data_IF_495351246674
#
_entry.id   IF_495351246674
#
_cell.length_a   1.000
_cell.length_b   1.000
_cell.length_c   1.000
_cell.angle_alpha   90.00
_cell.angle_beta   90.00
_cell.angle_gamma   90.00
#
_symmetry.space_group_name_H-M   'P 1'
#
loop_
_entity.id
_entity.type
_entity.pdbx_description
1 polymer ?
#
# COMPACT_ATOMS: atom_id res chain seq x y z
N UNK A 1 -52.71 18.03 5.77
CA UNK A 1 -52.18 18.84 5.32
C UNK A 1 -50.79 19.04 5.30
N UNK A 2 -50.33 18.09 4.82
CA UNK A 2 -48.63 19.23 4.13
C UNK A 2 -48.10 18.05 3.36
N UNK A 3 -47.94 17.95 1.86
CA UNK A 3 -47.75 18.08 1.12
C UNK A 3 -46.46 17.86 0.69
N UNK A 4 -45.15 17.14 0.72
CA UNK A 4 -44.42 17.51 0.24
C UNK A 4 -43.90 16.26 -0.96
N UNK A 5 -44.09 16.54 -1.73
CA UNK A 5 -44.10 16.18 -3.32
C UNK A 5 -42.30 15.94 -3.48
N UNK A 6 -41.41 14.95 -3.39
CA UNK A 6 -40.54 14.96 -4.02
C UNK A 6 -40.35 14.26 -5.52
N UNK A 7 -40.91 15.54 -6.37
CA UNK A 7 -40.79 15.01 -7.66
C UNK A 7 -39.15 14.80 -8.17
N UNK A 8 -38.62 14.12 -8.58
CA UNK A 8 -37.86 13.90 -9.32
C UNK A 8 -37.54 14.54 -10.03
N UNK A 9 -36.88 15.49 -9.59
CA UNK A 9 -36.87 17.14 -10.91
C UNK A 9 -35.95 16.22 -11.99
N UNK A 10 -35.75 16.50 -13.28
CA UNK A 10 -34.77 16.81 -14.54
C UNK A 10 -33.55 17.67 -13.39
N UNK A 11 -32.50 16.98 -13.38
CA UNK A 11 -31.60 18.39 -13.23
C UNK A 11 -30.67 18.95 -14.17
N UNK A 12 -31.03 20.26 -14.17
CA UNK A 12 -30.35 20.92 -15.21
C UNK A 12 -28.96 21.20 -15.27
N UNK A 13 -28.78 21.19 -16.59
CA UNK A 13 -27.38 21.37 -17.18
C UNK A 13 -26.64 22.00 -16.37
N UNK A 14 -27.08 23.15 -15.40
CA UNK A 14 -26.11 23.91 -14.45
C UNK A 14 -25.88 23.12 -13.15
N UNK A 15 -27.02 22.04 -12.78
CA UNK A 15 -26.87 21.69 -11.46
C UNK A 15 -25.70 20.33 -11.86
N UNK A 16 -25.60 20.01 -13.11
CA UNK A 16 -24.78 18.36 -13.39
C UNK A 16 -23.26 19.58 -13.45
N UNK A 17 -23.61 21.01 -13.88
CA UNK A 17 -21.86 21.77 -13.55
C UNK A 17 -20.96 21.75 -12.55
N UNK A 18 -22.45 22.04 -11.26
CA UNK A 18 -21.75 22.07 -10.09
C UNK A 18 -21.44 20.78 -9.06
N UNK A 19 -22.20 19.39 -9.38
CA UNK A 19 -21.89 18.18 -8.97
C UNK A 19 -20.70 17.75 -9.75
N UNK A 20 -19.92 17.97 -10.44
CA UNK A 20 -18.70 18.02 -10.78
C UNK A 20 -17.50 18.41 -9.79
N UNK A 21 -17.87 19.03 -9.05
CA UNK A 21 -16.15 20.10 -8.30
C UNK A 21 -16.02 18.59 -7.53
N UNK A 22 -17.00 18.23 -6.49
CA UNK A 22 -16.85 17.34 -5.81
C UNK A 22 -16.13 16.30 -6.41
N UNK A 23 -16.57 15.36 -7.23
CA UNK A 23 -16.02 14.54 -7.51
C UNK A 23 -14.24 14.78 -8.10
N UNK A 24 -14.10 15.94 -8.60
CA UNK A 24 -13.03 16.55 -9.13
C UNK A 24 -11.59 16.46 -8.10
N UNK A 25 -12.39 17.17 -6.72
CA UNK A 25 -11.23 17.60 -5.73
C UNK A 25 -11.39 16.00 -4.77
N UNK A 26 -12.36 15.08 -5.16
CA UNK A 26 -11.83 13.08 -4.91
C UNK A 26 -11.06 13.15 -5.62
N UNK A 27 -10.62 13.47 -6.71
CA UNK A 27 -9.43 12.61 -7.71
C UNK A 27 -8.33 13.54 -7.79
N UNK A 28 -8.56 14.86 -7.28
CA UNK A 28 -7.23 15.48 -6.99
C UNK A 28 -6.90 15.21 -5.70
N UNK A 29 -7.47 14.67 -4.81
CA UNK A 29 -6.93 14.48 -3.52
C UNK A 29 -6.58 12.46 -2.93
N UNK A 30 -6.59 12.02 -4.71
CA UNK A 30 -6.08 10.83 -4.68
C UNK A 30 -7.20 9.50 -4.25
N UNK A 31 -8.48 10.11 -3.65
CA UNK A 31 -9.64 9.11 -3.25
C UNK A 31 -9.80 8.49 -4.44
N UNK A 32 -9.96 8.84 -5.51
CA UNK A 32 -9.90 8.16 -6.82
C UNK A 32 -9.17 7.96 -7.80
N UNK A 33 -7.87 6.61 -7.63
CA UNK A 33 -7.00 6.73 -8.53
C UNK A 33 -7.14 6.73 -10.11
N UNK A 34 -6.52 7.55 -11.04
CA UNK A 34 -6.75 7.67 -12.26
C UNK A 34 -5.44 6.82 -12.74
N UNK A 35 -4.13 7.12 -12.47
CA UNK A 35 -3.04 6.96 -13.26
C UNK A 35 -2.65 5.88 -12.16
N UNK A 36 -1.82 4.21 -12.57
CA UNK A 36 -1.57 3.50 -11.90
C UNK A 36 0.21 4.07 -11.92
N UNK A 37 0.81 3.08 -11.24
CA UNK A 37 2.20 3.08 -11.16
C UNK A 37 3.20 3.20 -12.14
N UNK A 38 2.61 2.14 -13.16
CA UNK A 38 2.68 1.72 -14.28
C UNK A 38 2.74 2.27 -15.83
N UNK A 39 2.42 4.09 -14.96
CA UNK A 39 1.81 4.67 -16.03
C UNK A 39 0.17 4.53 -16.92
N UNK A 40 0.23 3.40 -16.60
CA UNK A 40 -1.83 3.37 -17.48
C UNK A 40 -2.41 3.69 -16.75
N UNK A 41 -3.64 4.52 -17.24
CA UNK A 41 -4.50 5.31 -17.30
C UNK A 41 -5.84 4.50 -17.16
N UNK A 42 -6.82 4.67 -15.92
CA UNK A 42 -8.11 4.02 -15.81
C UNK A 42 -8.91 5.06 -15.34
N UNK A 43 -10.19 4.84 -15.93
CA UNK A 43 -11.56 5.06 -15.45
C UNK A 43 -11.76 4.55 -14.24
N UNK A 44 -12.08 5.68 -12.71
CA UNK A 44 -12.85 5.31 -11.86
C UNK A 44 -13.79 4.35 -11.51
N UNK A 45 -14.87 5.76 -12.42
CA UNK A 45 -16.25 5.54 -12.25
C UNK A 45 -16.87 4.27 -13.25
N UNK A 46 -16.11 3.61 -14.01
CA UNK A 46 -16.86 2.71 -15.12
C UNK A 46 -16.11 0.80 -14.61
N UNK A 47 -16.74 0.35 -13.47
CA UNK A 47 -16.66 -0.98 -13.42
C UNK A 47 -17.20 -1.49 -14.49
N UNK A 48 -15.90 -2.91 -15.10
CA UNK A 48 -16.21 -4.54 -16.15
C UNK A 48 -16.66 -4.13 -17.31
N UNK A 49 -16.44 -2.99 -18.43
CA UNK A 49 -15.71 -3.02 -19.98
C UNK A 49 -14.67 -3.33 -20.30
N UNK A 50 -14.75 -4.44 -21.55
CA UNK A 50 -13.50 -5.27 -21.55
C UNK A 50 -12.06 -3.59 -21.98
N UNK A 51 -11.09 -3.48 -22.04
CA UNK A 51 -9.91 -2.78 -21.83
C UNK A 51 -10.34 -1.73 -20.58
N UNK A 52 -9.12 -1.80 -19.45
CA UNK A 52 -9.10 -0.90 -18.67
C UNK A 52 -7.89 -0.22 -18.62
N UNK A 53 -6.80 -0.53 -19.24
CA UNK A 53 -6.04 0.22 -19.50
C UNK A 53 -5.76 1.27 -21.20
N UNK A 54 -6.33 2.46 -20.51
CA UNK A 54 -6.67 3.57 -21.55
C UNK A 54 -5.07 4.40 -21.80
N UNK A 55 -4.79 4.75 -23.06
CA UNK A 55 -4.08 5.76 -23.14
C UNK A 55 -4.30 7.02 -22.74
N UNK A 56 -3.90 8.20 -22.50
CA UNK A 56 -4.46 9.18 -22.00
C UNK A 56 -5.39 9.66 -23.13
N UNK A 57 -5.09 9.78 -24.20
CA UNK A 57 -6.41 10.49 -25.38
C UNK A 57 -7.58 9.64 -25.37
N UNK A 58 -7.38 8.01 -25.51
CA UNK A 58 -8.54 7.20 -25.21
C UNK A 58 -9.23 7.35 -23.58
N UNK A 59 -8.90 7.42 -22.38
CA UNK A 59 -9.13 7.66 -21.53
C UNK A 59 -10.06 9.20 -21.19
N UNK A 60 -9.67 10.64 -21.81
CA UNK A 60 -10.22 11.45 -22.36
C UNK A 60 -11.54 11.60 -22.91
N UNK A 61 -11.15 10.67 -24.33
CA UNK A 61 -12.76 10.66 -24.98
C UNK A 61 -13.51 9.91 -24.35
N UNK A 62 -13.07 8.65 -23.54
CA UNK A 62 -14.35 8.20 -23.17
C UNK A 62 -14.56 8.74 -21.74
N UNK A 63 -14.10 9.57 -21.19
CA UNK A 63 -14.81 10.78 -19.77
C UNK A 63 -15.70 11.72 -20.38
N UNK A 64 -14.97 12.24 -21.39
CA UNK A 64 -15.91 13.35 -21.90
C UNK A 64 -16.95 12.70 -22.91
N UNK A 65 -16.98 11.48 -23.36
CA UNK A 65 -18.42 10.64 -24.19
C UNK A 65 -19.10 10.57 -23.39
N UNK A 66 -18.60 9.88 -22.07
CA UNK A 66 -19.86 9.08 -21.03
C UNK A 66 -20.33 10.25 -20.18
N UNK A 67 -19.29 11.47 -20.23
CA UNK A 67 -19.89 13.06 -19.70
C UNK A 67 -21.31 13.66 -20.45
N UNK A 68 -20.83 13.94 -21.44
CA UNK A 68 -21.53 14.39 -22.83
C UNK A 68 -22.58 13.44 -23.26
N UNK A 69 -23.03 11.88 -23.07
CA UNK A 69 -23.64 11.35 -23.45
C UNK A 69 -25.10 10.81 -22.81
N UNK A 70 -26.22 10.30 -24.04
CA UNK A 70 -27.35 9.86 -23.76
C UNK A 70 -27.94 9.91 -21.92
N UNK A 71 -29.41 9.90 -22.53
CA UNK A 71 -30.36 10.39 -21.30
C UNK A 71 -30.36 9.36 -20.32
N UNK A 72 -29.81 8.07 -20.46
CA UNK A 72 -30.23 6.82 -19.60
C UNK A 72 -29.29 6.74 -18.99
N UNK A 73 -28.14 7.86 -18.41
CA UNK A 73 -27.31 7.39 -17.43
C UNK A 73 -27.83 8.73 -16.46
N UNK A 74 -27.85 8.24 -15.15
CA UNK A 74 -27.79 8.93 -13.95
C UNK A 74 -27.13 10.23 -14.02
N UNK A 75 -27.15 11.25 -13.41
CA UNK A 75 -26.90 12.97 -13.32
C UNK A 75 -25.49 12.79 -12.42
N UNK A 76 -25.47 12.35 -11.19
CA UNK A 76 -24.27 11.66 -10.71
C UNK A 76 -23.11 11.11 -12.06
N UNK A 77 -23.84 9.92 -12.39
CA UNK A 77 -22.43 9.10 -13.16
C UNK A 77 -22.34 10.14 -14.31
N UNK A 78 -22.79 10.99 -14.91
CA UNK A 78 -22.34 12.20 -15.81
C UNK A 78 -21.30 13.17 -15.35
N UNK A 79 -21.48 13.22 -13.99
CA UNK A 79 -20.74 14.70 -13.32
C UNK A 79 -19.20 13.69 -13.19
N UNK A 80 -19.63 12.78 -12.52
CA UNK A 80 -18.45 11.74 -12.00
C UNK A 80 -17.39 11.75 -13.31
N UNK A 81 -17.92 11.32 -14.15
CA UNK A 81 -17.26 11.63 -16.19
C UNK A 81 -16.48 12.87 -16.36
N UNK A 82 -17.34 14.09 -16.14
CA UNK A 82 -17.21 15.18 -16.14
C UNK A 82 -16.32 15.43 -15.41
N UNK A 83 -16.04 15.30 -14.30
CA UNK A 83 -14.92 15.50 -13.29
C UNK A 83 -13.55 14.92 -13.79
N UNK A 84 -13.84 13.81 -14.47
CA UNK A 84 -12.54 12.88 -14.88
C UNK A 84 -11.87 13.92 -15.95
N UNK A 85 -12.37 13.95 -16.56
CA UNK A 85 -12.26 14.82 -18.05
C UNK A 85 -11.50 16.20 -17.69
N UNK A 86 -11.97 16.87 -16.75
CA UNK A 86 -11.69 18.20 -15.97
C UNK A 86 -9.99 18.00 -15.32
N UNK A 87 -10.20 16.50 -14.34
CA UNK A 87 -8.41 16.13 -14.28
C UNK A 87 -7.72 15.95 -15.14
N UNK A 88 -7.90 15.06 -16.19
CA UNK A 88 -7.06 14.93 -17.14
C UNK A 88 -6.29 16.19 -17.88
N UNK A 89 -7.51 17.14 -18.10
CA UNK A 89 -6.95 18.08 -19.21
C UNK A 89 -6.50 19.29 -17.87
N UNK A 90 -6.48 18.95 -16.88
CA UNK A 90 -5.64 20.48 -16.03
C UNK A 90 -4.36 19.90 -15.59
N UNK A 91 -4.69 18.65 -15.12
CA UNK A 91 -3.53 18.07 -13.49
C UNK A 91 -2.73 17.42 -14.66
N UNK A 92 -3.56 16.39 -15.46
CA UNK A 92 -2.09 15.50 -16.35
C UNK A 92 -1.82 15.85 -17.74
N UNK A 93 -1.95 17.05 -17.67
CA UNK A 93 -1.66 17.69 -19.75
C UNK A 93 -0.17 17.93 -19.14
N UNK A 94 0.24 18.53 -17.38
CA UNK A 94 1.74 19.32 -17.52
C UNK A 94 2.94 17.48 -17.46
N UNK A 95 2.24 16.86 -17.33
CA UNK A 95 3.47 14.90 -16.55
C UNK A 95 4.51 14.93 -17.67
N UNK A 96 3.66 15.03 -18.91
CA UNK A 96 4.05 14.33 -19.95
C UNK A 96 5.68 14.77 -20.42
N UNK A 97 6.05 16.12 -19.84
CA UNK A 97 7.05 16.75 -20.56
C UNK A 97 8.30 16.75 -19.91
N UNK A 98 8.52 16.28 -18.58
CA UNK A 98 9.89 16.32 -17.71
C UNK A 98 10.81 15.60 -17.77
N UNK A 99 10.57 14.00 -18.51
CA UNK A 99 11.25 13.29 -18.56
C UNK A 99 12.76 12.95 -18.98
N UNK A 100 13.73 13.53 -19.41
CA UNK A 100 14.33 13.89 -20.64
C UNK A 100 16.13 14.63 -19.45
N UNK A 101 16.57 14.66 -18.54
CA UNK A 101 18.23 14.78 -18.63
C UNK A 101 18.79 13.56 -18.20
N UNK A 102 19.70 12.70 -18.53
CA UNK A 102 20.76 12.17 -17.63
C UNK A 102 21.97 13.17 -17.68
N UNK A 103 22.49 12.81 -16.07
CA UNK A 103 23.71 13.48 -15.26
C UNK A 103 24.75 12.20 -15.63
N UNK A 104 26.17 12.72 -17.12
CA UNK A 104 27.31 11.65 -17.03
C UNK A 104 27.94 12.01 -15.77
N UNK A 105 28.75 10.92 -15.49
CA UNK A 105 29.70 11.04 -14.47
C UNK A 105 31.12 11.71 -15.33
N UNK A 106 32.15 12.24 -14.41
CA UNK A 106 33.44 12.29 -15.19
C UNK A 106 33.96 11.51 -14.45
N UNK A 107 35.13 10.47 -14.53
CA UNK A 107 35.93 10.37 -14.63
C UNK A 107 37.28 11.14 -13.91
N UNK A 108 37.95 10.48 -12.48
CA UNK A 108 38.73 11.39 -11.80
C UNK A 108 40.10 10.32 -11.85
N UNK A 109 41.64 10.81 -11.98
CA UNK A 109 42.47 10.70 -12.41
C UNK A 109 42.94 9.53 -10.90
N UNK A 110 43.81 8.97 -10.78
CA UNK A 110 44.22 8.27 -9.82
C UNK A 110 45.41 8.71 -9.13
N UNK A 111 45.96 9.14 -8.06
CA UNK A 111 47.01 9.37 -7.50
C UNK A 111 47.94 8.22 -7.25
N UNK A 112 48.97 7.54 -7.24
CA UNK A 112 49.92 6.89 -6.67
C UNK A 112 49.54 6.40 -4.97
N UNK A 113 49.25 7.10 -4.11
CA UNK A 113 48.64 6.45 -3.05
C UNK A 113 47.61 5.50 -2.99
N UNK A 114 46.55 5.41 -4.35
CA UNK A 114 45.47 4.60 -4.06
C UNK A 114 45.91 3.17 -5.23
N UNK A 115 47.17 2.81 -5.25
CA UNK A 115 47.62 1.96 -5.61
C UNK A 115 48.16 1.08 -5.16
N UNK A 116 48.28 1.53 -3.67
CA UNK A 116 48.75 0.37 -2.17
C UNK A 116 48.00 -0.38 -2.27
N UNK A 117 48.72 -1.66 -2.00
CA UNK A 117 47.69 -2.25 -1.74
C UNK A 117 47.92 -2.89 -0.43
N UNK A 118 46.98 -2.66 0.67
CA UNK A 118 46.93 -3.10 2.04
C UNK A 118 45.97 -4.67 2.19
N UNK A 119 46.78 -5.59 3.55
CA UNK A 119 45.52 -6.67 3.21
C UNK A 119 44.93 -6.02 4.89
N UNK A 120 43.61 -6.95 4.19
CA UNK A 120 42.66 -6.02 4.81
C UNK A 120 41.15 -7.30 5.44
N UNK A 121 41.25 -7.63 6.99
CA UNK A 121 40.85 -6.80 7.61
C UNK A 121 42.34 -6.50 8.03
N UNK A 122 42.40 -4.69 8.55
CA UNK A 122 44.17 -4.02 9.16
C UNK A 122 44.66 -4.62 9.47
N UNK A 123 45.88 -5.26 9.37
CA UNK A 123 46.83 -6.03 10.09
C UNK A 123 48.18 -5.49 10.42
N UNK A 124 49.20 -5.43 11.53
CA UNK A 124 50.21 -4.67 11.89
C UNK A 124 50.93 -6.17 11.95
N UNK A 125 52.27 -6.37 11.90
CA UNK A 125 53.22 -7.30 11.77
C UNK A 125 54.26 -6.43 13.01
N UNK A 126 54.48 -7.07 13.70
CA UNK A 126 55.81 -7.10 14.66
C UNK A 126 56.89 -8.28 14.54
N UNK A 127 58.03 -7.92 14.58
CA UNK A 127 59.17 -8.58 14.12
C UNK A 127 59.87 -8.50 15.67
N UNK A 128 60.85 -9.91 15.69
CA UNK A 128 62.09 -9.65 16.43
C UNK A 128 62.15 -9.88 17.93
N UNK A 129 60.62 -10.55 18.15
CA UNK A 129 60.23 -10.81 19.75
C UNK A 129 61.11 -11.43 20.05
N UNK A 130 62.16 -11.00 21.05
CA UNK A 130 63.20 -12.02 21.48
C UNK A 130 62.85 -12.75 23.41
N UNK A 131 62.69 -13.34 23.51
CA UNK A 131 62.22 -14.05 24.74
C UNK A 131 63.24 -14.52 25.90
N UNK A 132 63.72 -14.17 27.28
CA UNK A 132 64.47 -14.96 28.29
C UNK A 132 63.95 -15.76 28.79
N UNK A 133 64.89 -16.98 29.15
CA UNK A 133 63.97 -18.01 29.54
C UNK A 133 63.09 -17.82 30.58
N UNK A 134 63.24 -16.74 31.67
CA UNK A 134 62.27 -16.33 32.36
C UNK A 134 60.56 -15.37 32.34
N UNK A 135 60.86 -14.96 30.75
CA UNK A 135 59.54 -14.46 30.30
C UNK A 135 58.63 -15.24 29.35
N UNK A 136 59.14 -16.25 28.88
CA UNK A 136 58.75 -17.36 27.61
C UNK A 136 57.03 -17.02 28.29
N UNK A 137 56.63 -17.81 29.38
CA UNK A 137 55.21 -18.23 29.36
C UNK A 137 54.53 -16.79 29.29
N UNK A 138 55.01 -15.42 29.59
CA UNK A 138 54.51 -14.27 29.92
C UNK A 138 54.24 -14.14 28.44
N UNK A 139 55.12 -14.46 27.13
CA UNK A 139 55.27 -13.60 25.46
C UNK A 139 54.30 -14.44 25.22
N UNK A 140 54.45 -15.67 25.21
CA UNK A 140 53.15 -16.92 24.59
C UNK A 140 51.81 -16.25 24.96
N UNK A 141 51.43 -15.71 26.29
CA UNK A 141 50.22 -14.89 26.19
C UNK A 141 49.47 -13.57 25.38
N UNK A 142 48.49 -14.18 24.74
CA UNK A 142 47.97 -12.95 23.63
C UNK A 142 47.40 -11.89 24.61
N UNK A 143 46.89 -12.29 26.06
CA UNK A 143 46.37 -11.01 26.91
C UNK A 143 47.45 -9.88 27.27
N UNK A 144 48.84 -10.58 27.57
CA UNK A 144 49.76 -9.74 27.92
C UNK A 144 50.17 -8.54 26.53
N UNK A 145 50.11 -9.09 25.40
CA UNK A 145 50.13 -7.81 24.02
C UNK A 145 49.24 -7.45 23.53
N UNK A 146 47.63 -7.57 23.96
CA UNK A 146 46.84 -6.72 23.81
C UNK A 146 46.47 -5.67 24.99
N UNK A 147 47.29 -6.08 25.83
CA UNK A 147 47.41 -4.90 27.33
C UNK A 147 48.16 -4.12 26.95
N UNK A 148 49.83 -4.26 26.27
CA UNK A 148 50.41 -3.39 25.65
C UNK A 148 50.40 -2.99 25.12
N UNK A 149 49.44 -2.85 23.62
CA UNK A 149 49.40 -2.41 22.83
C UNK A 149 48.00 -1.56 22.65
N UNK A 150 47.62 -1.81 24.03
CA UNK A 150 45.62 -1.11 24.30
C UNK A 150 45.53 0.26 23.06
N UNK A 151 46.74 0.90 23.37
CA UNK A 151 46.11 2.40 22.95
C UNK A 151 45.82 2.43 21.42
N UNK A 152 46.85 1.17 20.60
CA UNK A 152 46.12 1.37 19.46
C UNK A 152 44.93 0.43 19.33
N UNK A 153 44.58 0.09 20.27
CA UNK A 153 42.54 -0.96 20.29
C UNK A 153 42.92 -2.15 19.42
N UNK A 154 43.84 -2.98 19.07
CA UNK A 154 43.80 -4.13 18.41
C UNK A 154 42.49 -5.50 19.14
N UNK A 155 42.42 -5.82 18.00
CA UNK A 155 41.15 -6.67 18.89
C UNK A 155 41.75 -8.27 18.82
N UNK A 156 42.75 -8.86 18.27
CA UNK A 156 43.38 -10.04 17.87
C UNK A 156 44.97 -9.61 18.54
N UNK A 157 45.60 -11.00 18.60
CA UNK A 157 47.20 -10.92 18.19
C UNK A 157 47.26 -12.17 17.79
N UNK A 158 48.09 -12.72 17.51
CA UNK A 158 48.26 -13.79 16.73
C UNK A 158 50.39 -13.86 16.92
N UNK A 159 50.16 -15.07 17.46
CA UNK A 159 52.55 -15.36 17.51
C UNK A 159 52.74 -16.17 16.88
N UNK A 160 54.16 -16.34 16.34
CA UNK A 160 54.67 -17.30 15.76
C UNK A 160 55.93 -17.44 16.43
N UNK A 161 56.36 -18.52 17.27
CA UNK A 161 57.99 -18.48 17.83
C UNK A 161 58.46 -19.89 16.86
N UNK A 162 59.76 -19.33 17.11
CA UNK A 162 60.70 -20.47 16.76
C UNK A 162 61.37 -21.17 18.11
N UNK A 163 60.86 -21.98 18.15
CA UNK A 163 61.94 -22.96 19.28
C UNK A 163 63.58 -23.06 19.21
N UNK A 164 63.85 -22.76 18.08
CA UNK A 164 65.28 -23.23 17.95
C UNK A 164 66.19 -21.89 18.05
N UNK A 165 65.91 -20.50 18.09
CA UNK A 165 66.15 -19.15 18.41
C UNK A 165 65.60 -18.56 19.41
N UNK A 166 65.06 -18.87 19.69
CA UNK A 166 63.88 -18.25 20.86
C UNK A 166 63.61 -16.76 20.44
N UNK A 167 63.14 -16.51 18.99
CA UNK A 167 62.61 -15.57 18.19
C UNK A 167 61.50 -15.64 18.17
N UNK A 168 60.34 -14.67 18.37
CA UNK A 168 58.98 -14.38 17.94
C UNK A 168 58.53 -13.32 16.91
N UNK A 169 57.52 -13.84 16.01
CA UNK A 169 57.08 -13.04 15.61
C UNK A 169 55.56 -12.70 15.62
N UNK A 170 54.91 -11.56 15.62
CA UNK A 170 53.62 -11.56 15.63
C UNK A 170 52.47 -10.65 14.58
N UNK A 171 51.25 -11.15 14.14
CA UNK A 171 50.13 -10.14 13.99
C UNK A 171 49.34 -9.74 14.74
N UNK A 172 49.35 -8.55 14.46
CA UNK A 172 48.30 -7.32 15.36
C UNK A 172 46.70 -7.37 14.28
N UNK A 173 46.09 -7.78 14.52
CA UNK A 173 44.75 -7.68 14.02
C UNK A 173 43.62 -6.56 14.64
N UNK A 174 43.79 -5.54 13.63
CA UNK A 174 42.80 -4.28 13.88
C UNK A 174 41.18 -4.40 13.21
N UNK A 175 40.17 -4.11 13.78
CA UNK A 175 39.28 -3.46 13.23
C UNK A 175 39.00 -3.34 11.92
N UNK A 176 37.97 -4.15 10.92
CA UNK A 176 37.99 -4.01 9.58
C UNK A 176 37.31 -2.12 8.84
N UNK A 177 36.79 -1.87 9.85
CA UNK A 177 36.66 -0.08 9.49
C UNK A 177 37.45 0.62 9.29
N UNK A 178 37.10 1.74 8.88
CA UNK A 178 37.85 2.78 9.53
C UNK A 178 38.52 3.31 10.52
N UNK A 179 37.83 3.38 11.64
CA UNK A 179 38.91 3.19 12.72
C UNK A 179 40.05 2.15 12.61
N UNK A 180 39.64 1.27 12.54
CA UNK A 180 40.82 -0.07 12.09
C UNK A 180 42.54 0.47 11.19
N UNK A 181 41.42 1.37 10.21
CA UNK A 181 43.05 1.33 9.20
C UNK A 181 43.61 2.61 10.74
N UNK A 182 42.91 3.95 10.97
CA UNK A 182 43.62 4.99 11.75
C UNK A 182 43.90 3.94 12.56
N UNK A 183 44.07 2.81 13.68
CA UNK A 183 44.78 2.44 14.52
C UNK A 183 46.22 1.80 14.27
N UNK A 184 45.64 1.32 12.93
CA UNK A 184 46.90 0.46 12.06
C UNK A 184 48.47 1.59 11.78
N UNK A 185 47.67 2.54 11.00
CA UNK A 185 48.57 3.63 11.09
C UNK A 185 48.97 3.99 11.82
N UNK A 186 48.57 4.39 12.81
CA UNK A 186 48.86 4.91 14.26
C UNK A 186 49.88 4.11 14.68
N UNK A 187 49.67 2.99 15.03
CA UNK A 187 50.52 1.42 15.21
C UNK A 187 52.02 1.77 14.61
N UNK A 188 51.91 1.98 13.23
CA UNK A 188 53.12 2.11 11.84
C UNK A 188 54.20 3.31 12.38
N UNK A 189 53.37 4.26 12.73
CA UNK A 189 53.61 5.08 12.93
C UNK A 189 54.75 5.57 13.97
N UNK A 190 53.93 5.21 15.28
CA UNK A 190 54.74 5.05 16.38
C UNK A 190 56.53 4.46 16.17
N UNK A 191 56.23 3.12 15.59
CA UNK A 191 57.52 1.63 15.25
C UNK A 191 58.20 3.19 14.58
N UNK A 192 57.75 3.41 13.81
CA UNK A 192 58.67 4.34 12.16
C UNK A 192 59.39 5.65 13.40
N UNK A 193 58.40 6.41 14.32
CA UNK A 193 59.12 7.37 14.67
C UNK A 193 60.47 7.13 15.75
N UNK A 194 60.15 5.76 16.52
CA UNK A 194 61.43 5.38 17.04
C UNK A 194 61.77 4.77 16.30
N UNK A 195 62.22 4.79 15.23
CA UNK A 195 63.30 3.96 14.19
C UNK A 195 63.09 2.79 13.80
N UNK A 196 61.91 2.23 14.57
CA UNK A 196 61.90 0.22 14.50
C UNK A 196 60.92 0.43 12.81
N UNK A 197 60.99 0.54 12.18
CA UNK A 197 59.75 0.19 10.83
C UNK A 197 60.46 -0.09 9.65
N UNK A 198 59.70 -1.44 9.11
CA UNK A 198 59.96 -2.03 7.97
C UNK A 198 61.53 -1.93 7.57
N UNK A 199 61.60 -0.64 7.25
CA UNK A 199 62.90 -0.16 6.26
C UNK A 199 64.50 -0.20 7.56
N UNK A 200 64.14 -0.22 8.38
CA UNK A 200 65.48 -0.32 9.79
C UNK A 200 65.65 -1.98 9.81
N UNK A 201 64.19 -2.32 9.95
CA UNK A 201 64.48 -4.05 9.70
C UNK A 201 64.98 -4.63 8.90
N UNK A 202 65.08 -4.23 7.57
CA UNK A 202 65.39 -4.80 6.00
C UNK A 202 67.18 -4.31 5.91
N UNK A 203 67.19 -3.25 6.84
CA UNK A 203 68.78 -2.56 6.72
C UNK A 203 69.64 -2.89 7.50
N UNK A 204 69.00 -2.95 8.20
CA UNK A 204 70.22 -4.17 9.50
C UNK A 204 70.69 -5.27 9.01
N UNK A 205 72.65 -5.48 8.28
CA UNK A 205 72.52 -6.75 8.70
C UNK A 205 73.67 -7.52 9.00
N UNK A 206 73.86 -6.60 10.29
CA UNK A 206 75.40 -7.38 10.69
C UNK A 206 75.21 -6.82 12.74
N UNK A 207 74.17 -6.66 13.42
CA UNK A 207 73.64 -6.75 14.63
C UNK A 207 72.78 -6.88 15.33
N UNK A 208 71.65 -7.60 15.66
CA UNK A 208 70.29 -7.36 15.62
C UNK A 208 70.52 -6.73 17.27
N UNK A 209 70.24 -5.53 17.30
CA UNK A 209 69.05 -5.11 18.49
C UNK A 209 68.21 -5.80 19.37
N UNK A 210 68.17 -5.70 20.33
CA UNK A 210 66.98 -6.93 21.03
C UNK A 210 66.18 -5.98 21.17
N UNK A 211 64.86 -5.03 20.08
CA UNK A 211 64.09 -4.10 20.01
C UNK A 211 63.28 -4.88 19.06
N UNK A 212 62.00 -4.10 19.19
CA UNK A 212 61.05 -5.03 18.50
C UNK A 212 60.25 -3.74 17.16
N UNK A 213 60.07 -4.28 16.34
CA UNK A 213 60.10 -4.26 14.94
C UNK A 213 58.87 -3.85 14.61
N UNK A 214 58.08 -2.46 13.81
CA UNK A 214 56.94 -2.94 13.48
C UNK A 214 56.15 -1.78 12.70
N UNK A 215 55.07 -2.61 11.76
CA UNK A 215 54.86 -1.72 10.36
C UNK A 215 53.27 -2.67 10.42
N UNK A 216 52.37 -2.02 9.40
CA UNK A 216 51.48 -2.68 8.97
C UNK A 216 51.49 -3.49 7.57
N UNK A 217 50.82 -4.57 7.90
CA UNK A 217 50.86 -5.18 6.28
C UNK A 217 50.51 -4.60 5.07
N UNK A 218 51.62 -5.11 4.44
CA UNK A 218 51.20 -5.08 2.65
C UNK A 218 51.70 -6.06 1.73
N UNK A 219 51.62 -5.55 0.51
CA UNK A 219 51.43 -6.69 -0.73
C UNK A 219 52.79 -7.23 -0.12
N UNK A 220 53.72 -6.87 -0.11
CA UNK A 220 54.80 -7.83 -0.18
C UNK A 220 55.02 -8.76 0.87
N UNK A 221 54.27 -8.57 2.38
CA UNK A 221 54.28 -9.30 3.63
C UNK A 221 53.11 -10.70 3.17
N UNK A 222 52.10 -9.81 2.22
CA UNK A 222 51.18 -10.78 2.06
C UNK A 222 51.99 -12.30 1.16
N UNK A 223 52.23 -12.02 0.61
CA UNK A 223 53.20 -12.50 -0.35
C UNK A 223 54.67 -13.32 -0.31
N UNK A 224 55.07 -12.79 0.84
CA UNK A 224 55.97 -13.33 1.43
C UNK A 224 55.78 -15.10 2.22
N UNK A 225 56.71 -15.42 1.80
CA UNK A 225 57.06 -17.44 2.50
C UNK A 225 57.16 -17.02 3.98
N UNK A 226 56.79 -18.10 4.65
CA UNK A 226 56.58 -18.01 6.22
C UNK A 226 55.62 -18.22 6.61
N UNK A 227 55.50 -18.16 8.43
CA UNK A 227 54.02 -17.93 9.05
C UNK A 227 53.54 -16.68 8.51
N UNK A 228 54.41 -15.73 8.85
CA UNK A 228 53.75 -14.36 8.58
C UNK A 228 52.50 -14.37 7.27
N UNK A 229 52.81 -14.47 6.15
CA UNK A 229 52.69 -14.75 4.89
C UNK A 229 51.41 -15.58 4.48
N UNK A 230 51.21 -16.67 4.99
CA UNK A 230 50.42 -18.02 5.50
C UNK A 230 49.02 -17.52 6.11
N UNK A 231 49.12 -16.66 7.44
CA UNK A 231 48.25 -16.29 8.36
C UNK A 231 47.47 -14.91 6.93
N UNK A 232 48.40 -14.07 6.78
CA UNK A 232 47.79 -12.90 6.47
C UNK A 232 46.86 -13.70 4.19
N UNK A 233 47.64 -14.29 4.03
CA UNK A 233 46.63 -15.08 3.12
C UNK A 233 45.54 -16.10 3.57
N UNK A 234 45.42 -16.77 4.57
CA UNK A 234 44.68 -17.74 5.21
C UNK A 234 43.19 -16.35 5.96
N UNK A 235 43.52 -15.44 6.66
CA UNK A 235 42.53 -14.49 7.28
C UNK A 235 42.34 -12.91 6.34
N UNK A 236 43.13 -12.52 6.07
CA UNK A 236 42.77 -11.75 5.22
C UNK A 236 43.06 -11.92 3.37
N UNK A 237 42.39 -10.62 2.52
CA UNK A 237 42.44 -10.47 1.46
C UNK A 237 43.52 -8.84 1.05
N UNK A 238 44.43 -9.00 -0.34
CA UNK A 238 44.88 -7.50 -0.53
C UNK A 238 43.75 -6.76 -1.30
N UNK A 239 43.45 -5.44 -0.81
CA UNK A 239 42.64 -4.64 -1.36
C UNK A 239 43.20 -3.31 -1.46
N UNK A 240 42.90 -2.30 -2.22
CA UNK A 240 43.21 -0.97 -2.08
C UNK A 240 42.51 -0.26 -1.52
N UNK A 241 42.35 0.96 -1.09
CA UNK A 241 41.00 2.14 0.08
C UNK A 241 40.06 2.08 -1.18
N UNK A 242 40.64 2.54 -2.47
CA UNK A 242 39.30 2.81 -3.44
C UNK A 242 38.35 1.06 -3.84
N UNK A 243 39.20 0.13 -3.35
CA UNK A 243 38.32 -1.13 -3.57
C UNK A 243 37.50 -1.26 -2.36
N UNK A 244 37.62 -0.97 -1.39
CA UNK A 244 37.28 -1.47 -0.11
C UNK A 244 35.82 -0.33 -0.21
N UNK A 245 36.38 1.00 -0.38
CA UNK A 245 35.06 1.87 -0.77
C UNK A 245 33.96 1.44 -1.54
N UNK A 246 34.57 0.80 -3.00
CA UNK A 246 33.54 0.56 -3.71
C UNK A 246 32.59 -0.56 -3.29
N UNK A 247 33.01 -1.67 -3.07
CA UNK A 247 32.89 -2.38 -2.35
C UNK A 247 31.53 -2.74 -1.02
N UNK A 248 32.35 -1.48 -0.56
CA UNK A 248 30.81 -1.19 1.15
C UNK A 248 29.89 -0.32 -0.04
N UNK A 249 30.29 0.33 -0.89
CA UNK A 249 29.19 1.49 -1.51
C UNK A 249 28.37 0.62 -2.19
N UNK A 250 28.77 -0.28 -2.96
CA UNK A 250 28.01 -1.80 -4.04
C UNK A 250 26.95 -2.40 -3.14
N UNK A 251 27.43 -2.52 -2.05
CA UNK A 251 26.81 -3.69 -1.10
C UNK A 251 25.31 -2.54 -0.16
N UNK A 252 25.56 -1.28 0.30
CA UNK A 252 24.73 -0.58 0.10
C UNK A 252 23.94 0.15 -0.67
N UNK A 253 24.34 0.31 -1.78
CA UNK A 253 23.55 0.41 -3.49
C UNK A 253 22.79 -0.79 -3.37
N UNK A 254 22.66 -2.09 -3.13
CA UNK A 254 21.65 -3.17 -3.41
C UNK A 254 21.11 -3.32 -2.18
N UNK A 255 21.08 -2.92 -1.07
CA UNK A 255 20.42 -2.73 -0.83
C UNK A 255 19.30 -2.10 -0.65
N UNK A 256 19.56 -0.82 -0.75
CA UNK A 256 18.64 0.33 -1.19
C UNK A 256 18.19 0.07 -2.20
N UNK A 257 18.65 -0.69 -3.20
CA UNK A 257 17.97 -0.70 -4.70
C UNK A 257 16.61 -2.01 -4.35
N UNK A 258 16.78 -3.35 -2.81
CA UNK A 258 16.19 -4.12 -2.94
C UNK A 258 14.54 -3.21 -1.53
N UNK A 259 15.48 -2.35 -0.87
CA UNK A 259 14.27 -1.70 -0.53
C UNK A 259 13.60 -0.43 -1.22
N UNK A 260 13.80 -0.47 -1.92
CA UNK A 260 13.34 0.55 -3.61
C UNK A 260 12.06 -0.34 -4.23
N UNK A 261 12.56 -1.24 -4.26
CA UNK A 261 11.68 -2.46 -4.95
C UNK A 261 10.84 -3.02 -4.08
N UNK A 262 11.43 -3.16 -2.95
CA UNK A 262 9.90 -4.03 -1.78
C UNK A 262 8.83 -2.18 -1.69
N UNK A 263 8.87 -1.05 -1.79
CA UNK A 263 8.06 -0.21 -1.29
C UNK A 263 7.24 0.03 -2.46
N UNK A 264 7.66 -0.20 -3.87
CA UNK A 264 7.40 -0.38 -5.09
C UNK A 264 5.88 -1.11 -5.08
N UNK A 265 6.25 -2.27 -5.19
CA UNK A 265 5.23 -3.39 -4.82
C UNK A 265 4.40 -3.23 -3.62
N UNK A 266 4.80 -2.64 -2.60
CA UNK A 266 4.42 -2.43 -1.19
C UNK A 266 2.61 -1.10 -1.70
N UNK A 267 3.33 -0.32 -2.80
CA UNK A 267 2.62 0.80 -3.30
C UNK A 267 1.55 -0.03 -4.31
N UNK A 268 2.02 -0.90 -5.36
CA UNK A 268 1.55 -1.70 -6.25
C UNK A 268 0.05 -1.97 -5.72
N UNK A 269 0.54 -2.93 -4.37
CA UNK A 269 -0.52 -3.61 -4.12
C UNK A 269 -1.48 -3.08 -2.63
N UNK A 270 -0.96 -1.58 -2.44
CA UNK A 270 -2.24 -0.79 -2.10
C UNK A 270 -2.89 0.10 -3.16
N UNK A 271 -2.45 0.51 -3.88
CA UNK A 271 -3.09 1.23 -5.31
C UNK A 271 -4.29 -0.15 -6.00
N UNK A 272 -4.05 -1.75 -6.04
CA UNK A 272 -4.98 -2.55 -5.85
C UNK A 272 -5.80 -2.98 -4.67
N UNK A 273 -5.38 -2.52 -3.91
CA UNK A 273 -6.56 -2.43 -2.42
C UNK A 273 -7.50 -1.56 -2.42
N UNK A 274 -7.06 -0.35 -3.11
CA UNK A 274 -7.96 0.77 -3.06
C UNK A 274 -9.00 1.02 -4.07
N UNK A 275 -8.54 0.54 -5.38
CA UNK A 275 -9.44 0.12 -6.34
C UNK A 275 -10.75 -0.98 -6.60
N UNK A 276 -10.24 -2.12 -5.68
CA UNK A 276 -11.20 -2.99 -4.95
C UNK A 276 -12.20 -2.24 -4.05
N UNK A 277 -11.59 -1.86 -3.23
CA UNK A 277 -12.36 -0.89 -2.35
C UNK A 277 -13.26 -0.09 -2.62
N UNK A 278 -12.89 0.74 -3.59
CA UNK A 278 -13.74 1.68 -4.32
C UNK A 278 -15.00 0.58 -5.40
N UNK A 279 -14.53 -0.29 -5.80
CA UNK A 279 -15.68 -1.00 -7.10
C UNK A 279 -16.48 -1.11 -5.74
N UNK A 280 -15.95 -2.37 -4.58
CA UNK A 280 -17.10 -2.92 -3.92
C UNK A 280 -17.81 -1.88 -3.24
N UNK A 281 -17.79 -0.12 -2.40
CA UNK A 281 -18.32 0.59 -1.97
C UNK A 281 -19.77 1.19 -3.07
N UNK A 282 -18.77 1.17 -4.39
CA UNK A 282 -19.69 1.75 -5.47
C UNK A 282 -20.95 0.78 -6.21
N UNK A 283 -20.50 -0.59 -5.85
CA UNK A 283 -21.40 -1.60 -5.78
C UNK A 283 -22.51 -1.74 -4.37
N UNK A 284 -22.00 -1.92 -3.57
CA UNK A 284 -22.99 -1.54 -2.15
C UNK A 284 -23.74 -0.16 -2.64
N UNK A 285 -23.27 1.12 -3.27
CA UNK A 285 -24.34 2.32 -2.48
C UNK A 285 -25.36 1.99 -3.84
N UNK A 286 -25.01 1.16 -4.72
CA UNK A 286 -26.11 0.45 -6.22
C UNK A 286 -27.04 -0.24 -5.27
N UNK A 287 -26.76 -0.93 -4.64
CA UNK A 287 -27.46 -2.12 -3.72
C UNK A 287 -28.62 -1.70 -2.89
N UNK A 288 -28.24 -0.42 -2.02
CA UNK A 288 -28.92 0.60 -1.37
C UNK A 288 -29.97 0.94 -1.94
N UNK A 289 -29.85 1.67 -3.13
CA UNK A 289 -30.14 2.68 -3.82
C UNK A 289 -31.31 1.87 -4.25
N UNK A 290 -30.94 0.63 -4.86
CA UNK A 290 -32.08 -0.36 -5.45
C UNK A 290 -33.07 -0.86 -4.16
N UNK A 291 -32.50 -1.23 -3.27
CA UNK A 291 -33.41 -1.62 -2.14
C UNK A 291 -34.01 -0.77 -1.80
N UNK A 292 -33.78 0.66 -1.64
CA UNK A 292 -34.37 1.49 -1.19
C UNK A 292 -35.91 2.29 -2.10
N UNK A 293 -35.69 1.72 -3.39
CA UNK A 293 -36.38 2.14 -4.69
C UNK A 293 -37.85 1.00 -4.48
N UNK A 294 -37.30 -0.14 -4.30
CA UNK A 294 -38.42 -1.55 -3.86
C UNK A 294 -39.00 -1.28 -3.22
N UNK A 295 -38.56 -1.27 -1.96
CA UNK A 295 -39.34 -0.78 -0.90
C UNK A 295 -40.34 0.27 -0.90
N UNK A 296 -39.86 1.30 -1.18
CA UNK A 296 -41.14 2.42 -2.29
C UNK A 296 -42.42 1.69 -2.62
N UNK A 297 -41.41 0.88 -3.65
CA UNK A 297 -42.51 0.38 -4.83
C UNK A 297 -43.55 -0.20 -3.55
N UNK A 298 -43.06 -1.57 -2.79
CA UNK A 298 -44.13 -2.22 -1.98
C UNK A 298 -44.59 -1.44 -1.10
N UNK A 299 -44.43 -0.46 -0.56
CA UNK A 299 -45.02 0.34 0.36
C UNK A 299 -46.21 1.01 -0.68
N UNK A 300 -45.99 1.21 -1.74
CA UNK A 300 -47.14 2.23 -2.20
C UNK A 300 -48.43 1.53 -3.15
N UNK A 301 -47.70 -0.08 -3.49
CA UNK A 301 -48.75 -1.00 -4.15
C UNK A 301 -49.53 -1.63 -2.47
N UNK A 302 -49.02 -2.06 -1.53
CA UNK A 302 -49.44 -2.04 -0.40
C UNK A 302 -50.56 -1.28 0.27
N UNK A 303 -50.48 0.64 -0.18
CA UNK A 303 -51.52 1.33 -0.22
C UNK A 303 -52.42 1.14 -1.35
N UNK A 304 -52.02 1.04 -2.36
CA UNK A 304 -53.47 0.62 -3.55
C UNK A 304 -54.41 -0.41 -3.37
N UNK A 305 -53.77 -1.63 -2.71
CA UNK A 305 -54.55 -3.09 -2.20
C UNK A 305 -55.27 -2.46 -1.10
N UNK A 306 -54.78 -2.08 -0.24
CA UNK A 306 -55.56 -1.44 0.90
C UNK A 306 -56.85 -0.46 0.59
N UNK A 307 -56.63 0.46 -0.58
CA UNK A 307 -57.57 1.35 -0.58
C UNK A 307 -58.59 0.82 -1.44
N UNK A 308 -58.22 -0.12 -2.72
CA UNK A 308 -58.91 -1.06 -3.73
C UNK A 308 -60.08 -2.29 -2.48
N UNK A 309 -59.47 -2.52 -1.70
CA UNK A 309 -59.93 -3.04 -0.45
C UNK A 309 -61.29 -2.43 0.25
N UNK A 310 -60.97 -1.58 0.17
CA UNK A 310 -61.74 -0.44 1.05
C UNK A 310 -62.96 -0.48 0.52
N UNK A 311 -62.50 -0.06 -0.64
CA UNK A 311 -63.73 0.73 -1.69
C UNK A 311 -65.01 -0.53 -2.36
N UNK A 312 -63.96 -1.60 -2.05
CA UNK A 312 -64.33 -2.69 -2.63
C UNK A 312 -66.27 -3.35 -1.58
N UNK A 313 -65.58 -3.27 -0.30
CA UNK A 313 -66.20 -3.43 0.84
C UNK A 313 -67.51 -2.08 0.99
N UNK A 314 -66.67 -0.69 0.81
CA UNK A 314 -68.25 0.19 0.44
C UNK A 314 -68.95 -0.14 -0.45
N UNK A 315 -68.28 -0.24 -2.28
CA UNK A 315 -69.54 -0.59 -2.90
C UNK A 315 -70.57 -1.88 -2.53
N UNK A 316 -70.23 -2.82 -2.08
CA UNK A 316 -71.04 -4.05 -1.42
C UNK A 316 -72.01 -3.25 -0.76
N UNK A 317 -71.63 -2.64 0.65
CA UNK A 317 -72.37 -2.07 1.37
C UNK A 317 -73.44 -0.65 0.86
N UNK A 318 -73.21 -0.03 -0.09
CA UNK A 318 -73.91 0.33 -0.85
C UNK A 318 -75.11 -0.04 -1.44
N UNK A 319 -74.44 -1.09 -2.55
CA UNK A 319 -75.51 -2.53 -2.79
C UNK A 319 -76.64 -3.27 -2.03
N UNK A 320 -75.85 -3.47 -0.35
CA UNK A 320 -76.57 -3.98 0.08
C UNK A 320 -78.12 -2.81 1.22
N UNK A 321 -77.42 -1.70 1.26
CA UNK A 321 -78.71 -0.94 1.67
C UNK A 321 -79.38 -0.54 0.28
N UNK A 322 -79.17 -0.41 -0.80
CA UNK A 322 -79.87 -0.51 -1.58
C UNK A 322 -81.01 -1.73 -2.30
N UNK A 323 -80.47 -3.26 -2.03
CA UNK A 323 -81.53 -4.42 -2.20
C UNK A 323 -82.58 -3.89 -1.01
N UNK A 324 -81.94 -3.80 0.87
CA UNK A 324 -82.74 -3.65 1.73
C UNK A 324 -83.80 -2.73 1.73
N UNK A 325 -83.79 -1.45 0.96
CA UNK A 325 -84.88 -0.50 0.62
C UNK A 325 -85.70 -1.27 -0.64
N UNK A 326 -85.43 -1.60 -1.48
CA UNK A 326 -85.98 -2.57 -2.36
C UNK A 326 -87.27 -3.37 -1.81
N UNK A 327 -86.48 -4.17 -1.33
CA UNK A 327 -87.21 -5.25 -0.30
C UNK A 327 -88.22 -4.93 0.61
N UNK A 328 -87.86 -3.65 1.50
CA UNK A 328 -88.66 -3.23 2.53
C UNK A 328 -90.28 -2.58 1.50
N UNK A 329 -89.62 -1.70 0.25
CA UNK A 329 -90.60 -1.33 0.17
C UNK A 329 -91.38 -3.02 -0.56
N UNK A 330 -90.94 -3.96 -1.06
CA UNK A 330 -92.22 -5.16 -1.83
C UNK A 330 -92.46 -5.53 -0.11
N UNK A 331 -91.88 -5.81 0.61
CA UNK A 331 -92.46 -5.73 2.30
C UNK A 331 -94.08 -5.22 2.23
N UNK A 332 -94.02 -3.63 1.80
CA UNK A 332 -94.90 -2.92 2.21
C UNK A 332 -95.89 -3.14 1.62
N UNK A 333 -95.66 -3.49 0.36
CA UNK A 333 -96.45 -3.99 -0.81
C UNK A 333 -97.14 -5.13 -0.60
N UNK A 334 -96.70 -6.13 -0.27
CA UNK A 334 -97.48 -7.39 0.37
C UNK A 334 -98.38 -7.21 1.22
N UNK A 335 -98.10 -6.10 2.57
CA UNK A 335 -98.77 -5.78 3.60
C UNK A 335 -100.16 -5.35 3.52
N UNK A 336 -99.63 -4.61 2.46
CA UNK A 336 -100.70 -4.08 1.71
C UNK A 336 -101.86 -4.92 0.94
N UNK A 337 -101.55 -5.69 0.29
CA UNK A 337 -102.49 -6.71 -0.42
C UNK A 337 -102.66 -7.45 0.32
N UNK A 338 -101.81 -8.06 1.75
CA UNK A 338 -102.71 -8.94 3.03
C UNK A 338 -103.99 -8.37 4.16
N UNK A 339 -103.83 -7.20 3.95
CA UNK A 339 -104.56 -6.16 4.68
C UNK A 339 -105.87 -6.20 3.48
N UNK A 340 -106.04 -5.73 2.67
CA UNK A 340 -106.81 -5.80 1.40
C UNK A 340 -107.65 -7.12 1.40
N UNK A 341 -107.09 -8.11 1.27
CA UNK A 341 -107.16 -9.54 0.83
C UNK A 341 -108.36 -9.74 2.37
N UNK A 342 -107.96 -9.92 3.73
CA UNK A 342 -108.75 -9.64 4.20
C UNK A 342 -109.57 -9.18 4.92
N UNK A 343 -110.00 -7.71 3.74
CA UNK A 343 -110.99 -7.12 4.09
C UNK A 343 -112.23 -7.27 3.56
N UNK A 344 -111.59 -7.88 2.29
CA UNK A 344 -112.39 -8.51 1.19
C UNK A 344 -113.01 -10.13 1.43
N UNK A 345 -112.25 -10.58 2.05
CA UNK A 345 -112.60 -12.17 3.19
C UNK A 345 -113.76 -12.04 4.74
N UNK A 346 -113.40 -10.60 4.91
CA UNK A 346 -114.58 -10.41 6.48
C UNK A 346 -115.99 -9.46 5.08
N UNK A 347 -115.67 -9.27 4.56
CA UNK A 347 -117.02 -8.80 3.74
C UNK A 347 -117.86 -10.19 3.01
N UNK A 348 -117.08 -10.75 2.08
CA UNK A 348 -117.20 -11.96 2.08
C UNK A 348 -117.98 -12.77 3.01
N UNK A 349 -117.36 -13.22 4.01
CA UNK A 349 -117.51 -13.30 5.43
C UNK A 349 -119.00 -13.42 5.95
N UNK A 350 -119.39 -11.89 6.01
CA UNK A 350 -120.61 -11.05 6.35
C UNK A 350 -121.29 -11.55 5.40
N UNK A 351 -121.29 -11.69 4.31
CA UNK A 351 -122.42 -11.47 2.74
C UNK A 351 -123.10 -12.67 2.98
N UNK A 352 -121.84 -14.06 3.69
CA UNK A 352 -122.59 -15.81 3.57
C UNK A 352 -123.22 -15.49 4.77
N UNK A 353 -122.94 -15.45 5.99
CA UNK A 353 -123.58 -15.09 7.14
C UNK A 353 -125.03 -14.26 6.77
N UNK A 354 -124.89 -13.26 5.96
CA UNK A 354 -126.74 -13.01 5.86
C UNK A 354 -127.27 -13.31 4.61
N UNK A 355 -126.89 -14.14 3.80
CA UNK A 355 -127.58 -15.08 3.29
C UNK A 355 -128.25 -16.33 3.74
N UNK A 356 -127.01 -16.73 4.79
CA UNK A 356 -127.76 -18.02 5.65
C UNK A 356 -128.52 -17.70 6.80
N UNK A 357 -128.60 -16.40 6.83
CA UNK A 357 -129.70 -15.77 7.76
C UNK A 357 -131.01 -15.55 6.92
N UNK A 358 -131.39 -15.43 6.06
CA UNK A 358 -131.99 -15.05 4.91
C UNK A 358 -132.32 -16.27 4.49
N UNK A 359 -131.75 -17.25 4.73
CA UNK A 359 -132.31 -18.42 4.21
C UNK A 359 -132.97 -19.73 5.50
N UNK A 360 -132.88 -18.84 6.59
CA UNK A 360 -133.71 -18.87 8.11
C UNK A 360 -135.11 -18.95 8.13
#
# INVERSE_FOLDING_TARGET
MDSSSGEESDLSESEINEYKEKPYEEIRSGKYKVKALNGSLRCPFCAGKKKQDYKYKDLLQHASGVGKGSANRSAKQRANHLALAKYLEIDLASEADETSRPTVPQVVDQTPEQTELYVWPWMGIIMNIVAESKNIDTLHDKGYWLKRFAKYKPINFQCFWNEVDLTGQAIVVFNSDWNGFVNATQFEKAFESERHSKKHWNGQQTQLDSNIYGWCARADDYQSDGPIGDYLRKVGKLQTISGIVQEAAQDRNSVVANLTTKIDLTNENLDELQYKYNETTMSLSRMLEEKDRLHLAFIEETRKMQRLARDNVRRILEEQEKLNHELETKKRKIDNWTRELNKRETLTERERQKLDEDKK
#
